data_IF_606930638391
#
_entry.id   IF_606930638391
#
_cell.length_a   1.000
_cell.length_b   1.000
_cell.length_c   1.000
_cell.angle_alpha   90.00
_cell.angle_beta   90.00
_cell.angle_gamma   90.00
#
_symmetry.space_group_name_H-M   'P 1'
#
loop_
_entity.id
_entity.type
_entity.pdbx_description
1 polymer ?
#
# COMPACT_ATOMS: atom_id res chain seq x y z
N UNK A 1 -18.74 -1.66 31.99
CA UNK A 1 -17.15 -1.42 31.84
C UNK A 1 -16.26 -2.24 31.10
N UNK A 2 -16.48 -1.65 29.70
CA UNK A 2 -15.72 -1.79 28.75
C UNK A 2 -14.33 -1.76 29.14
N UNK A 3 -13.40 -2.58 28.89
CA UNK A 3 -11.53 -3.11 28.91
C UNK A 3 -11.47 -2.60 27.76
N UNK A 4 -10.71 -1.44 27.35
CA UNK A 4 -9.88 -1.49 26.44
C UNK A 4 -8.66 -2.19 26.47
N UNK A 5 -8.90 -3.10 25.47
CA UNK A 5 -6.90 -3.88 25.29
C UNK A 5 -6.21 -3.08 24.87
N UNK A 6 -5.25 -2.24 25.28
CA UNK A 6 -4.40 -1.56 24.51
C UNK A 6 -3.21 -2.44 24.19
N UNK A 7 -3.58 -2.20 22.37
CA UNK A 7 -2.66 -2.72 21.72
C UNK A 7 -1.36 -1.58 21.63
N UNK A 8 -0.36 -2.14 21.23
CA UNK A 8 0.94 -1.55 20.89
C UNK A 8 1.90 -1.66 19.57
N UNK A 9 1.99 -0.45 19.28
CA UNK A 9 2.84 -0.74 17.73
C UNK A 9 4.23 -0.26 18.23
N UNK A 10 5.34 -1.31 17.94
CA UNK A 10 6.76 -0.63 17.52
C UNK A 10 7.56 -0.70 16.78
N UNK A 11 8.25 0.69 16.16
CA UNK A 11 8.75 1.05 15.20
C UNK A 11 10.08 2.51 15.28
N UNK A 12 11.02 1.61 14.99
CA UNK A 12 11.69 2.94 14.93
C UNK A 12 12.40 3.46 16.48
N UNK A 13 12.50 2.13 16.78
CA UNK A 13 12.70 2.61 18.62
C UNK A 13 11.62 3.11 19.81
N UNK A 14 10.37 3.55 18.82
CA UNK A 14 9.70 3.82 19.73
C UNK A 14 8.27 3.01 19.69
N UNK A 15 7.43 3.54 20.96
CA UNK A 15 6.14 2.67 20.79
C UNK A 15 4.76 3.02 20.89
N UNK A 16 3.84 2.87 20.14
CA UNK A 16 2.76 3.69 19.81
C UNK A 16 1.47 2.92 20.11
N UNK A 17 0.82 3.30 20.84
CA UNK A 17 -0.65 3.32 21.02
C UNK A 17 -1.38 2.24 19.73
N UNK A 18 -1.88 0.99 19.66
CA UNK A 18 -2.41 0.73 18.24
C UNK A 18 -3.99 0.03 18.86
N UNK A 19 -4.63 0.73 19.50
CA UNK A 19 -6.10 -0.43 19.82
C UNK A 19 -7.28 0.63 19.56
N UNK A 20 -8.26 -0.26 19.01
CA UNK A 20 -9.76 0.21 18.59
C UNK A 20 -10.59 0.61 19.11
N UNK A 21 -11.16 2.14 18.33
CA UNK A 21 -12.16 3.05 18.78
C UNK A 21 -13.65 1.34 19.53
N UNK A 22 -14.13 2.11 19.92
CA UNK A 22 -15.51 1.45 20.72
C UNK A 22 -16.10 1.01 19.48
N UNK A 23 -16.14 1.64 18.72
CA UNK A 23 -16.89 1.31 17.55
C UNK A 23 -16.71 0.34 16.27
N UNK A 24 -15.07 0.13 17.07
CA UNK A 24 -14.39 -1.00 15.42
C UNK A 24 -13.33 0.44 14.91
N UNK A 25 -13.06 -0.33 13.84
CA UNK A 25 -12.57 0.03 12.31
C UNK A 25 -13.45 0.90 11.61
N UNK A 26 -13.02 1.86 10.98
CA UNK A 26 -14.01 2.97 9.81
C UNK A 26 -12.94 3.31 8.29
N UNK A 27 -13.43 3.06 7.51
CA UNK A 27 -12.85 3.64 6.30
C UNK A 27 -12.50 4.70 6.52
N UNK A 28 -14.01 5.48 6.78
CA UNK A 28 -13.41 7.14 6.12
C UNK A 28 -12.54 8.05 7.25
N UNK A 29 -12.73 7.65 8.66
CA UNK A 29 -11.89 7.92 9.48
C UNK A 29 -10.90 7.22 9.64
N UNK A 30 -9.78 6.23 9.29
CA UNK A 30 -8.92 5.89 8.99
C UNK A 30 -8.19 6.43 7.67
N UNK A 31 -8.79 6.92 6.80
CA UNK A 31 -8.52 7.13 5.31
C UNK A 31 -8.24 9.17 5.83
N UNK A 32 -8.94 9.48 7.00
CA UNK A 32 -8.85 10.99 6.92
C UNK A 32 -7.50 11.46 7.97
N UNK A 33 -6.73 9.92 8.48
CA UNK A 33 -5.82 9.97 9.09
C UNK A 33 -4.62 9.91 8.45
N UNK A 34 -4.83 9.10 7.24
CA UNK A 34 -3.85 8.70 6.46
C UNK A 34 -3.71 10.12 5.30
N UNK A 35 -4.22 10.64 4.93
CA UNK A 35 -4.41 12.27 4.05
C UNK A 35 -3.27 13.40 5.33
N UNK A 36 -3.92 13.05 6.67
CA UNK A 36 -2.96 13.57 7.48
C UNK A 36 -1.92 13.57 7.90
N UNK A 37 -1.64 12.18 7.36
CA UNK A 37 -0.17 11.50 7.86
C UNK A 37 0.74 11.19 6.62
N UNK A 38 0.05 11.52 5.63
CA UNK A 38 0.61 11.66 4.29
C UNK A 38 0.99 13.27 4.02
N UNK A 39 0.64 14.53 4.81
CA UNK A 39 0.43 15.88 5.08
C UNK A 39 -0.38 16.09 3.29
N UNK A 40 -0.91 15.86 2.54
CA UNK A 40 -1.54 15.94 1.33
C UNK A 40 -1.57 17.29 1.30
N UNK A 41 -1.87 18.36 2.37
CA UNK A 41 -2.14 19.51 2.62
C UNK A 41 -1.16 20.68 2.45
N UNK A 42 0.02 20.09 2.54
CA UNK A 42 1.66 20.87 2.92
C UNK A 42 1.49 21.78 1.99
N UNK A 43 1.67 22.90 1.97
CA UNK A 43 2.40 24.40 0.94
C UNK A 43 3.05 23.50 0.13
N UNK A 44 2.46 23.66 -1.62
CA UNK A 44 3.63 23.19 -2.36
C UNK A 44 4.66 24.20 -2.66
N UNK A 45 5.81 24.67 -2.78
CA UNK A 45 6.54 25.51 -3.09
C UNK A 45 7.41 25.30 -4.53
N UNK A 46 6.76 24.50 -5.08
CA UNK A 46 6.94 23.97 -6.69
C UNK A 46 5.47 23.83 -7.83
N UNK A 47 5.72 23.98 -8.67
CA UNK A 47 4.25 23.53 -9.52
C UNK A 47 3.04 22.50 -9.67
N UNK A 48 3.51 21.41 -8.94
CA UNK A 48 2.91 20.65 -8.08
C UNK A 48 3.37 20.02 -7.72
N UNK A 49 3.05 19.40 -6.37
CA UNK A 49 3.53 18.59 -5.47
C UNK A 49 2.47 17.48 -5.19
N UNK A 50 3.25 16.06 -4.98
CA UNK A 50 2.79 14.82 -4.09
C UNK A 50 2.23 15.19 -2.85
N UNK A 51 3.02 14.83 -1.66
CA UNK A 51 2.62 15.17 -0.34
C UNK A 51 3.56 15.57 0.37
N UNK A 52 3.59 16.27 1.31
CA UNK A 52 4.42 16.67 2.48
C UNK A 52 5.64 17.68 1.69
N UNK A 53 4.81 18.73 0.98
CA UNK A 53 5.86 19.96 -0.39
C UNK A 53 6.47 18.83 -0.88
N UNK A 54 6.12 17.79 -1.35
CA UNK A 54 7.56 16.82 -2.23
C UNK A 54 7.07 17.59 -3.97
N UNK A 55 7.99 17.89 -4.67
CA UNK A 55 7.95 17.73 -5.97
C UNK A 55 7.36 16.55 -6.71
N UNK A 56 6.28 16.88 -7.56
CA UNK A 56 5.72 15.53 -8.55
C UNK A 56 6.34 14.80 -9.47
N UNK A 57 7.85 16.00 -10.16
CA UNK A 57 8.00 15.43 -11.46
C UNK A 57 7.72 15.93 -12.68
N UNK A 58 6.47 16.46 -12.42
CA UNK A 58 5.87 17.06 -13.47
C UNK A 58 4.89 16.13 -14.28
N UNK A 59 5.24 14.53 -13.90
CA UNK A 59 3.81 13.67 -14.10
C UNK A 59 4.52 13.63 -16.18
N UNK A 60 3.44 13.01 -16.65
CA UNK A 60 3.31 13.06 -18.36
C UNK A 60 3.24 11.53 -18.42
N UNK A 61 3.98 11.65 -20.08
CA UNK A 61 3.43 10.08 -20.61
C UNK A 61 4.19 8.78 -19.76
N UNK A 62 5.46 9.17 -19.05
CA UNK A 62 6.30 7.72 -18.42
C UNK A 62 5.73 7.46 -17.17
N UNK A 63 4.42 8.37 -16.50
CA UNK A 63 3.87 7.98 -15.43
C UNK A 63 2.28 7.23 -16.06
N UNK A 64 2.10 6.66 -17.17
CA UNK A 64 0.69 5.90 -17.46
C UNK A 64 0.69 4.68 -17.66
N UNK A 65 2.46 3.89 -17.67
CA UNK A 65 2.16 2.79 -17.35
C UNK A 65 2.74 1.91 -15.84
N UNK A 66 2.35 2.53 -15.13
CA UNK A 66 2.76 2.08 -13.35
C UNK A 66 3.24 0.76 -13.31
N UNK A 67 4.26 -0.10 -12.66
CA UNK A 67 4.64 -1.06 -12.35
C UNK A 67 5.24 -0.51 -10.58
N UNK A 68 3.92 -1.55 -10.00
CA UNK A 68 3.99 -0.87 -8.76
C UNK A 68 4.44 -2.21 -7.68
N UNK A 69 5.54 -2.50 -6.81
CA UNK A 69 6.30 -3.33 -6.44
C UNK A 69 5.91 -3.97 -4.95
N UNK A 70 6.78 -5.12 -4.39
CA UNK A 70 6.82 -5.18 -3.33
C UNK A 70 5.48 -5.37 -2.07
N UNK A 71 5.29 -4.33 -1.22
CA UNK A 71 4.01 -4.32 -0.24
C UNK A 71 2.64 -4.19 -1.20
N UNK A 72 2.94 -3.66 -2.08
CA UNK A 72 1.80 -3.07 -2.77
C UNK A 72 1.12 -4.93 -3.44
N UNK A 73 1.92 -5.54 -3.85
CA UNK A 73 1.68 -7.14 -4.63
C UNK A 73 1.78 -7.97 -2.90
N UNK A 74 2.31 -7.99 -1.97
CA UNK A 74 1.71 -8.52 -1.02
C UNK A 74 0.50 -8.49 -0.32
N UNK A 75 0.20 -7.07 0.01
CA UNK A 75 -0.85 -6.62 0.67
C UNK A 75 -2.44 -7.21 -0.69
N UNK A 76 -2.10 -6.90 -2.06
CA UNK A 76 -3.34 -7.52 -2.99
C UNK A 76 -3.55 -8.70 -2.68
N UNK A 77 -2.78 -9.46 -2.70
CA UNK A 77 -2.46 -11.48 -2.46
C UNK A 77 -3.21 -11.68 -1.20
N UNK A 78 -2.93 -10.99 -0.35
CA UNK A 78 -3.35 -11.34 1.35
C UNK A 78 -4.75 -10.79 1.28
N UNK A 79 -5.13 -9.80 0.95
CA UNK A 79 -6.58 -9.07 1.03
C UNK A 79 -7.24 -10.09 -0.12
N UNK A 80 -6.50 -10.74 -0.95
CA UNK A 80 -7.44 -11.97 -1.87
C UNK A 80 -7.96 -11.53 -3.46
N UNK A 81 -7.59 -10.37 -3.42
CA UNK A 81 -8.01 -9.37 -4.86
C UNK A 81 -6.93 -9.92 -6.35
N UNK A 82 -5.91 -10.60 -5.67
CA UNK A 82 -5.06 -11.25 -6.79
C UNK A 82 -4.85 -12.80 -6.49
N UNK A 83 -4.03 -13.13 -7.04
CA UNK A 83 -3.56 -14.52 -7.49
C UNK A 83 -1.95 -14.58 -6.79
N UNK A 84 -2.06 -15.33 -5.53
CA UNK A 84 -0.62 -15.39 -4.71
C UNK A 84 0.21 -15.58 -5.72
N UNK A 85 0.15 -16.45 -6.42
CA UNK A 85 1.32 -17.12 -7.08
C UNK A 85 1.61 -16.84 -8.54
N UNK A 86 0.69 -15.66 -8.74
CA UNK A 86 0.94 -15.02 -10.20
C UNK A 86 2.39 -13.91 -10.32
N UNK A 87 3.22 -13.89 -11.10
CA UNK A 87 4.23 -13.16 -11.10
C UNK A 87 3.90 -11.39 -11.22
N UNK A 88 3.11 -10.81 -11.87
CA UNK A 88 2.07 -10.02 -12.23
C UNK A 88 0.67 -9.85 -12.17
N UNK A 89 -0.08 -9.10 -11.76
CA UNK A 89 -1.53 -8.53 -11.25
C UNK A 89 -1.52 -7.20 -12.25
N UNK A 90 -2.80 -7.22 -12.78
CA UNK A 90 -3.32 -6.28 -13.49
C UNK A 90 -4.66 -5.57 -12.58
N UNK A 91 -4.73 -4.38 -11.89
CA UNK A 91 -5.21 -3.87 -10.66
C UNK A 91 -5.53 -2.51 -10.94
N UNK A 92 -6.29 -2.21 -10.61
CA UNK A 92 -6.92 -0.37 -10.11
C UNK A 92 -6.12 0.10 -8.68
N UNK A 93 -6.29 1.24 -8.63
CA UNK A 93 -6.39 1.45 -7.12
C UNK A 93 -7.66 1.54 -6.51
N UNK A 94 -8.46 1.68 -7.20
CA UNK A 94 -9.92 1.40 -6.29
C UNK A 94 -10.27 0.16 -6.04
N UNK A 95 -9.37 -1.27 -7.06
CA UNK A 95 -9.61 -2.43 -6.31
C UNK A 95 -8.78 -2.40 -4.14
N UNK A 96 -8.30 -1.93 -4.16
CA UNK A 96 -7.25 -1.50 -3.12
C UNK A 96 -8.91 -1.11 -1.96
N UNK A 97 -9.29 0.11 -2.17
CA UNK A 97 -10.38 0.96 -1.82
C UNK A 97 -11.62 -0.26 -1.46
N UNK A 98 -12.07 -0.98 -2.58
CA UNK A 98 -12.88 -1.92 -2.18
C UNK A 98 -12.43 -3.05 -1.38
N UNK A 99 -11.01 -3.40 -1.31
CA UNK A 99 -10.32 -4.29 -0.02
C UNK A 99 -10.24 -3.77 1.34
N UNK A 100 -9.96 -2.32 1.37
CA UNK A 100 -10.30 -1.73 2.62
C UNK A 100 -11.58 -1.44 3.13
N UNK A 101 -12.45 -1.24 2.33
CA UNK A 101 -13.61 -1.07 3.27
C UNK A 101 -14.01 -2.32 3.41
N UNK A 102 -13.67 -3.71 3.07
CA UNK A 102 -14.17 -4.78 3.53
C UNK A 102 -13.30 -5.12 4.61
N UNK A 103 -12.05 -4.97 4.50
CA UNK A 103 -11.10 -5.32 5.77
C UNK A 103 -11.64 -4.16 6.81
N UNK A 104 -11.86 -2.95 6.49
CA UNK A 104 -12.09 -2.06 7.64
C UNK A 104 -13.46 -1.93 8.52
N UNK A 105 -14.55 -3.40 8.06
CA UNK A 105 -15.51 -3.40 8.62
C UNK A 105 -15.21 -5.16 9.98
N UNK A 106 -13.93 -5.68 9.56
CA UNK A 106 -13.89 -6.69 10.31
C UNK A 106 -13.24 -6.12 11.70
N UNK A 107 -13.92 -6.92 13.28
CA UNK A 107 -12.51 -7.18 13.83
C UNK A 107 -11.54 -8.10 14.33
N UNK A 108 -10.40 -7.78 14.50
CA UNK A 108 -9.30 -9.09 15.10
C UNK A 108 -9.39 -10.18 14.61
N UNK A 109 -10.64 -10.95 14.93
CA UNK A 109 -10.71 -12.60 14.85
C UNK A 109 -11.56 -12.87 13.79
N UNK A 110 -12.36 -12.07 13.27
CA UNK A 110 -12.50 -11.88 11.64
C UNK A 110 -11.81 -11.71 10.96
N UNK A 111 -11.19 -10.89 11.06
CA UNK A 111 -10.05 -10.56 10.04
C UNK A 111 -9.03 -11.92 9.83
N UNK A 112 -8.36 -12.39 11.10
CA UNK A 112 -7.56 -13.17 11.64
C UNK A 112 -8.22 -14.56 10.58
N UNK A 113 -9.59 -15.24 10.52
CA UNK A 113 -10.16 -15.98 9.49
C UNK A 113 -10.14 -15.55 7.98
N UNK A 114 -10.56 -14.38 8.20
CA UNK A 114 -10.58 -14.21 6.62
C UNK A 114 -9.38 -13.27 5.89
N UNK A 115 -8.15 -13.52 6.30
CA UNK A 115 -6.65 -13.10 5.80
C UNK A 115 -5.88 -14.38 6.37
N UNK A 116 -6.19 -15.49 6.27
CA UNK A 116 -5.26 -16.50 6.66
C UNK A 116 -3.66 -16.52 6.03
N UNK A 117 -3.30 -15.77 4.92
CA UNK A 117 -2.08 -15.28 3.87
C UNK A 117 -0.98 -13.99 5.18
N UNK A 118 -2.24 -13.11 6.25
CA UNK A 118 -1.52 -12.11 6.85
C UNK A 118 -1.23 -12.86 7.83
N UNK A 119 0.30 -12.29 8.27
CA UNK A 119 0.98 -12.65 8.99
C UNK A 119 0.13 -12.70 10.73
N UNK A 120 0.22 -13.17 11.83
CA UNK A 120 -0.49 -12.92 12.58
C UNK A 120 -0.58 -11.50 13.51
N UNK A 121 0.37 -11.16 13.61
CA UNK A 121 0.86 -9.98 14.47
C UNK A 121 0.51 -8.71 13.57
N UNK A 122 0.52 -9.02 12.18
CA UNK A 122 -0.03 -8.30 11.48
C UNK A 122 -1.51 -7.86 11.38
N UNK A 123 -2.27 -8.73 11.23
CA UNK A 123 -3.46 -8.98 11.64
C UNK A 123 -4.37 -7.79 11.79
N UNK A 124 -4.03 -7.31 12.73
CA UNK A 124 -4.50 -6.02 13.21
C UNK A 124 -4.37 -4.55 12.29
N UNK A 125 -3.79 -4.90 11.68
CA UNK A 125 -3.12 -3.65 11.00
C UNK A 125 -3.87 -3.70 9.14
N UNK A 126 -4.15 -4.45 8.29
CA UNK A 126 -4.45 -4.70 7.18
C UNK A 126 -5.74 -3.63 7.06
N UNK A 127 -6.65 -3.55 7.53
CA UNK A 127 -7.21 -2.33 7.25
C UNK A 127 -6.62 -1.18 6.80
N UNK A 128 -5.80 -0.77 7.55
CA UNK A 128 -4.68 0.47 7.86
C UNK A 128 -3.95 -0.06 6.25
N UNK A 129 -2.87 -0.63 6.28
CA UNK A 129 -2.11 -0.67 5.27
C UNK A 129 -2.91 -0.89 3.75
N UNK A 130 -4.05 -1.10 4.06
CA UNK A 130 -5.19 -0.97 2.62
C UNK A 130 -5.48 0.31 1.92
N UNK A 131 -5.91 0.82 3.33
CA UNK A 131 -6.43 2.41 3.47
C UNK A 131 -4.97 2.81 3.00
N UNK A 132 -4.12 2.89 3.32
CA UNK A 132 -3.02 3.49 3.05
C UNK A 132 -2.29 3.21 2.09
N UNK A 133 -2.17 1.95 1.24
CA UNK A 133 -1.82 1.79 -0.20
C UNK A 133 -2.76 2.52 -1.14
N UNK A 134 -4.53 2.80 -0.33
CA UNK A 134 -4.82 3.28 -2.03
C UNK A 134 -4.95 4.60 -1.42
N UNK A 135 -5.22 5.38 -0.34
CA UNK A 135 -4.39 6.83 -0.47
C UNK A 135 -3.26 7.46 -0.60
N UNK A 136 -2.12 6.49 -0.58
CA UNK A 136 -0.94 6.89 -0.89
C UNK A 136 -0.99 7.05 -2.51
N UNK A 137 -1.36 6.00 -3.49
CA UNK A 137 -1.80 6.29 -4.56
C UNK A 137 -2.31 7.12 -5.14
N UNK A 138 -3.85 7.24 -4.96
CA UNK A 138 -4.78 8.41 -5.27
C UNK A 138 -4.31 9.66 -4.83
N UNK A 139 -4.66 9.87 -3.62
CA UNK A 139 -4.34 11.35 -2.72
C UNK A 139 -3.33 11.54 -2.67
N UNK A 140 -1.46 11.01 -2.45
CA UNK A 140 -0.24 11.38 -2.78
C UNK A 140 0.18 11.38 -3.59
N UNK A 141 0.08 10.41 -4.80
CA UNK A 141 0.33 10.41 -5.96
C UNK A 141 0.01 11.08 -7.16
N UNK A 142 -1.78 11.45 -7.18
CA UNK A 142 -2.66 11.72 -7.92
C UNK A 142 -2.63 10.55 -8.89
N UNK A 143 -2.49 9.36 -9.01
CA UNK A 143 -2.73 8.14 -9.77
C UNK A 143 -4.86 8.18 -9.74
N UNK A 144 -4.98 7.93 -10.63
CA UNK A 144 -7.00 8.47 -11.24
C UNK A 144 -6.85 7.10 -10.31
N UNK A 145 -7.86 6.73 -9.41
CA UNK A 145 -8.95 5.11 -9.01
C UNK A 145 -8.78 4.35 -10.39
N UNK A 146 -9.34 4.58 -11.95
CA UNK A 146 -9.63 3.64 -12.23
C UNK A 146 -8.43 3.46 -13.39
N UNK A 147 -7.14 3.81 -13.40
CA UNK A 147 -6.08 4.01 -13.77
C UNK A 147 -5.63 2.41 -13.73
N UNK A 148 -5.30 1.58 -15.05
CA UNK A 148 -4.68 0.33 -14.76
C UNK A 148 -3.05 0.64 -14.30
N UNK A 149 -2.64 -0.52 -13.34
CA UNK A 149 -1.58 -0.35 -13.05
C UNK A 149 -1.34 -1.92 -12.97
N UNK A 150 0.62 -2.43 -12.66
CA UNK A 150 0.57 -3.70 -12.78
C UNK A 150 1.36 -3.69 -11.35
N UNK A 151 0.46 -4.26 -10.48
CA UNK A 151 1.34 -5.49 -9.46
C UNK A 151 2.23 -6.26 -10.44
N UNK A 152 3.84 -6.12 -9.56
CA UNK A 152 4.85 -6.79 -10.04
C UNK A 152 5.64 -7.42 -8.47
N UNK A 153 5.88 -9.09 -9.01
CA UNK A 153 6.63 -9.40 -7.70
C UNK A 153 7.90 -9.97 -8.66
N UNK A 154 7.77 -10.67 -9.61
CA UNK A 154 8.80 -11.32 -10.69
C UNK A 154 8.68 -10.48 -11.74
N UNK A 155 8.97 -9.93 -12.69
CA UNK A 155 9.55 -9.98 -14.42
C UNK A 155 9.98 -11.26 -14.84
N UNK A 156 9.07 -11.62 -15.65
CA UNK A 156 9.45 -12.93 -17.15
C UNK A 156 10.37 -11.98 -17.48
N UNK A 157 11.58 -13.22 -18.11
CA UNK A 157 12.87 -12.73 -18.65
C UNK A 157 13.19 -14.06 -19.40
N UNK A 158 13.09 -14.25 -20.72
CA UNK A 158 13.20 -15.14 -21.49
C UNK A 158 12.54 -16.86 -20.86
N UNK A 159 13.22 -17.61 -19.92
CA UNK A 159 12.34 -18.85 -19.62
C UNK A 159 13.07 -18.52 -17.91
N UNK A 160 13.26 -17.60 -17.78
CA UNK A 160 13.30 -17.38 -15.71
C UNK A 160 12.13 -16.15 -15.69
N UNK A 161 12.29 -15.88 -14.37
CA UNK A 161 11.99 -14.80 -13.19
C UNK A 161 12.46 -13.83 -12.09
N UNK A 162 12.95 -12.93 -12.98
CA UNK A 162 13.63 -11.98 -12.09
C UNK A 162 12.90 -11.56 -10.84
N UNK A 163 13.75 -11.22 -9.67
CA UNK A 163 13.11 -10.42 -8.83
C UNK A 163 12.85 -8.96 -9.57
N UNK A 164 11.33 -8.88 -8.86
CA UNK A 164 10.76 -7.13 -9.53
C UNK A 164 11.33 -5.98 -8.36
N UNK A 165 13.03 -6.25 -8.34
CA UNK A 165 13.68 -5.66 -6.93
C UNK A 165 15.29 -4.48 -7.85
N UNK A 166 16.07 -3.66 -7.20
CA UNK A 166 16.93 -2.74 -7.46
C UNK A 166 18.07 -3.83 -8.14
N UNK A 167 18.56 -4.87 -7.47
CA UNK A 167 19.80 -5.92 -8.08
C UNK A 167 19.99 -5.82 -9.35
N UNK A 168 19.18 -6.29 -10.16
CA UNK A 168 19.55 -6.24 -11.68
C UNK A 168 19.55 -4.89 -12.57
N UNK A 169 18.95 -3.64 -11.91
CA UNK A 169 19.13 -2.75 -12.93
C UNK A 169 20.73 -2.44 -12.30
N UNK A 170 21.16 -2.58 -10.85
CA UNK A 170 22.27 -2.13 -10.70
C UNK A 170 23.64 -3.09 -11.28
N UNK A 171 23.42 -4.27 -11.71
CA UNK A 171 24.16 -4.48 -12.40
C UNK A 171 23.96 -4.25 -13.96
N UNK A 172 23.37 -4.24 -14.28
CA UNK A 172 23.11 -3.40 -15.45
C UNK A 172 24.01 -2.09 -15.64
N UNK A 173 23.15 -0.96 -15.16
CA UNK A 173 24.39 -0.14 -14.59
C UNK A 173 25.40 0.03 -14.70
N UNK A 174 26.42 -1.43 -14.16
CA UNK A 174 28.04 -1.53 -14.06
C UNK A 174 28.01 -2.02 -15.15
N UNK A 175 27.44 -3.18 -15.69
CA UNK A 175 27.96 -4.02 -17.03
C UNK A 175 27.82 -2.52 -18.35
N UNK A 176 26.74 -1.78 -18.37
CA UNK A 176 26.43 -1.07 -19.67
C UNK A 176 27.38 0.18 -19.47
N UNK A 177 28.46 0.39 -18.50
CA UNK A 177 29.45 1.79 -18.18
C UNK A 177 30.46 1.39 -18.49
N UNK A 178 30.99 -0.29 -18.97
CA UNK A 178 31.84 -0.35 -19.56
C UNK A 178 32.17 -0.32 -20.90
#
# INVERSE_FOLDING_TARGET
MAFMILGQYKYGGNTFEASAAPSGSSFSECRADVVKALKVDEACTHMKCSFGGIWNGGGGAGQKNLFVASFFFDRAAEAGFINSNAAVAKVKPSDFEEAAKRACKLNVNDAQSSYPGVQKDNVPYICMDLVYQYTLLVDGFGVDPQQEMTLVKKVPYSDAFVEAAWPLGSAIEVASSS
#
